data_IF_548991031958
#
_entry.id   IF_548991031958
#
_cell.length_a   1.000
_cell.length_b   1.000
_cell.length_c   1.000
_cell.angle_alpha   90.00
_cell.angle_beta   90.00
_cell.angle_gamma   90.00
#
_symmetry.space_group_name_H-M   'P 1'
#
loop_
_entity.id
_entity.type
_entity.pdbx_description
1 polymer ?
#
# COMPACT_ATOMS: atom_id res chain seq x y z
N UNK A 1 -35.05 57.49 3.40
CA UNK A 1 -34.13 57.09 4.90
C UNK A 1 -33.50 56.07 4.54
N UNK A 2 -32.39 55.80 4.24
CA UNK A 2 -31.87 54.84 4.19
C UNK A 2 -30.96 54.02 5.69
N UNK A 3 -31.18 53.65 6.45
CA UNK A 3 -30.73 52.88 7.52
C UNK A 3 -29.04 52.39 7.17
N UNK A 4 -28.05 53.07 7.53
CA UNK A 4 -26.44 52.80 7.18
C UNK A 4 -26.26 52.30 8.88
N UNK A 5 -26.80 50.52 8.25
CA UNK A 5 -26.46 49.51 9.62
C UNK A 5 -24.77 49.94 9.94
N UNK A 6 -24.83 50.54 10.77
CA UNK A 6 -23.12 51.16 11.66
C UNK A 6 -22.40 49.32 11.85
N UNK A 7 -21.64 48.29 10.88
CA UNK A 7 -21.04 47.16 11.46
C UNK A 7 -20.02 47.68 12.25
N UNK A 8 -19.83 47.67 13.26
CA UNK A 8 -18.83 47.75 14.59
C UNK A 8 -17.44 46.63 13.87
N UNK A 9 -16.07 47.31 13.48
CA UNK A 9 -14.87 46.56 13.14
C UNK A 9 -14.74 45.16 14.29
N UNK A 10 -15.20 43.88 13.72
CA UNK A 10 -14.33 43.43 14.91
C UNK A 10 -13.10 43.66 15.54
N UNK A 11 -12.80 42.79 16.78
CA UNK A 11 -11.62 43.20 17.37
C UNK A 11 -10.83 42.32 16.49
N UNK A 12 -9.37 43.47 16.00
CA UNK A 12 -8.54 42.33 15.31
C UNK A 12 -7.84 41.09 16.04
N UNK A 13 -7.82 40.39 15.55
CA UNK A 13 -7.23 38.49 16.52
C UNK A 13 -5.71 39.25 16.83
N UNK A 14 -5.42 38.78 18.04
CA UNK A 14 -4.04 38.99 18.65
C UNK A 14 -3.06 37.48 18.40
N UNK A 15 -3.84 36.91 17.03
CA UNK A 15 -2.91 36.03 16.67
C UNK A 15 -2.85 35.69 15.02
N UNK A 16 -2.20 35.35 14.16
CA UNK A 16 -1.98 34.83 12.29
C UNK A 16 -2.21 33.85 12.47
N UNK A 17 -3.09 33.07 11.45
CA UNK A 17 -3.14 32.02 11.02
C UNK A 17 -2.00 31.88 10.60
N UNK A 18 -1.08 30.49 10.51
CA UNK A 18 -0.20 29.72 9.72
C UNK A 18 -0.24 29.71 8.06
N UNK A 19 0.20 30.44 7.08
CA UNK A 19 0.18 30.64 6.14
C UNK A 19 0.75 29.02 5.34
N UNK A 20 1.49 28.32 6.14
CA UNK A 20 2.11 27.32 5.75
C UNK A 20 1.00 26.12 6.03
N UNK A 21 -0.18 26.45 6.59
CA UNK A 21 -0.78 25.34 7.05
C UNK A 21 -0.66 23.96 6.22
N UNK A 22 -0.65 23.18 6.72
CA UNK A 22 -0.17 21.67 5.90
C UNK A 22 -2.14 20.91 6.01
N UNK A 23 -2.77 21.53 6.93
CA UNK A 23 -4.46 21.16 6.82
C UNK A 23 -5.00 21.80 6.04
N UNK A 24 -6.01 21.26 5.59
CA UNK A 24 -6.94 21.70 4.67
C UNK A 24 -8.19 21.52 5.07
N UNK A 25 -9.46 22.56 5.30
CA UNK A 25 -10.43 22.39 5.75
C UNK A 25 -11.37 22.44 4.36
N UNK A 26 -12.09 21.82 4.35
CA UNK A 26 -13.07 21.49 3.76
C UNK A 26 -14.43 21.96 4.02
N UNK A 27 -15.53 22.51 3.27
CA UNK A 27 -16.34 23.58 3.64
C UNK A 27 -17.49 22.46 4.76
N UNK A 28 -17.50 21.09 4.93
CA UNK A 28 -18.19 20.45 5.67
C UNK A 28 -17.51 20.37 6.62
N UNK A 29 -15.76 20.44 6.52
CA UNK A 29 -15.41 20.75 8.08
C UNK A 29 -15.52 21.66 8.69
N UNK A 30 -15.34 23.01 8.21
CA UNK A 30 -15.43 24.32 8.48
C UNK A 30 -16.98 24.71 9.20
N UNK A 31 -18.11 24.14 8.71
CA UNK A 31 -19.24 24.05 9.38
C UNK A 31 -19.43 23.16 10.16
N UNK A 32 -18.69 22.18 10.32
CA UNK A 32 -18.88 21.27 11.90
C UNK A 32 -18.02 22.03 12.51
N UNK A 33 -16.74 22.70 12.55
CA UNK A 33 -16.16 23.72 13.39
C UNK A 33 -17.05 24.30 13.95
N UNK A 34 -17.79 25.01 13.04
CA UNK A 34 -18.76 26.27 13.58
C UNK A 34 -19.48 25.83 14.13
N UNK A 35 -20.75 25.01 13.85
CA UNK A 35 -21.24 24.41 14.76
C UNK A 35 -21.37 24.31 16.09
N UNK A 36 -20.15 23.46 15.81
CA UNK A 36 -19.63 22.92 17.58
C UNK A 36 -19.16 24.22 18.52
N UNK A 37 -18.56 25.57 17.94
CA UNK A 37 -18.41 26.77 18.33
C UNK A 37 -19.70 27.40 18.94
N UNK A 38 -20.76 28.02 17.62
CA UNK A 38 -21.86 27.74 18.24
C UNK A 38 -22.70 27.40 19.72
N UNK A 39 -22.69 26.22 19.76
CA UNK A 39 -23.73 25.22 19.99
C UNK A 39 -22.79 25.41 21.67
N UNK A 40 -21.63 25.14 21.58
CA UNK A 40 -20.55 24.75 22.81
C UNK A 40 -19.56 25.78 23.44
N UNK A 41 -19.37 26.75 22.44
CA UNK A 41 -18.39 27.62 22.78
C UNK A 41 -16.61 27.12 22.26
N UNK A 42 -15.80 27.91 22.71
CA UNK A 42 -14.07 27.31 22.48
C UNK A 42 -13.97 26.39 23.72
N UNK A 43 -14.04 25.11 23.72
CA UNK A 43 -13.64 24.27 24.41
C UNK A 43 -12.40 23.81 24.44
N UNK A 44 -11.60 24.12 23.42
CA UNK A 44 -10.45 23.91 23.40
C UNK A 44 -9.39 24.72 23.22
N UNK A 45 -8.39 24.58 23.07
CA UNK A 45 -6.60 25.49 23.15
C UNK A 45 -6.28 25.27 21.63
N UNK A 46 -5.91 26.67 21.21
CA UNK A 46 -4.80 26.67 19.82
C UNK A 46 -3.62 26.63 20.25
N UNK A 47 -2.32 26.39 19.21
CA UNK A 47 -1.56 26.32 19.70
C UNK A 47 -0.51 27.69 18.80
N UNK A 48 -0.09 28.51 19.41
CA UNK A 48 0.52 30.02 18.58
C UNK A 48 2.11 29.76 19.17
N UNK A 49 3.31 30.15 18.27
CA UNK A 49 4.53 30.18 18.31
C UNK A 49 4.60 31.61 18.90
N UNK A 50 6.51 31.75 19.08
CA UNK A 50 6.74 33.11 19.35
C UNK A 50 6.14 34.59 18.80
N UNK A 51 5.66 34.59 17.30
CA UNK A 51 5.19 35.32 17.15
C UNK A 51 3.87 35.36 16.49
N UNK A 52 3.05 34.53 17.76
CA UNK A 52 1.73 34.52 17.41
C UNK A 52 0.99 34.08 16.06
N UNK A 53 2.16 33.08 15.86
CA UNK A 53 1.33 32.12 14.42
C UNK A 53 0.69 30.85 14.51
N UNK A 54 -0.54 30.75 14.46
CA UNK A 54 -1.56 29.40 14.97
C UNK A 54 -0.80 28.37 14.17
N UNK A 55 0.08 27.37 15.31
CA UNK A 55 0.66 26.61 14.63
C UNK A 55 -0.06 24.70 14.71
N UNK A 56 -1.33 25.35 15.46
CA UNK A 56 -2.05 24.41 15.88
C UNK A 56 -3.43 25.04 16.00
N UNK A 57 -4.32 24.26 14.89
CA UNK A 57 -6.31 24.49 15.18
C UNK A 57 -5.91 25.84 14.40
N UNK A 58 -6.14 26.22 12.84
CA UNK A 58 -5.90 27.40 12.22
C UNK A 58 -7.51 27.26 11.68
N UNK A 59 -7.68 25.93 11.54
CA UNK A 59 -9.61 26.12 11.30
C UNK A 59 -10.34 26.59 12.44
N UNK A 60 -9.58 26.13 13.69
CA UNK A 60 -10.69 26.73 14.88
C UNK A 60 -10.76 27.77 14.95
N UNK A 61 -9.77 28.83 14.79
CA UNK A 61 -9.14 29.92 14.85
C UNK A 61 -10.34 31.10 13.89
N UNK A 62 -10.20 30.39 12.54
CA UNK A 62 -10.81 31.14 11.83
C UNK A 62 -12.42 30.96 11.60
N UNK A 63 -13.03 29.93 12.04
CA UNK A 63 -14.36 30.15 12.23
C UNK A 63 -14.68 30.78 13.80
N UNK A 64 -13.80 30.90 14.88
CA UNK A 64 -13.98 31.85 16.13
C UNK A 64 -13.85 33.18 15.78
N UNK A 65 -13.06 33.64 14.88
CA UNK A 65 -13.34 34.60 13.93
C UNK A 65 -13.76 35.44 13.47
N UNK A 66 -14.61 34.48 12.26
CA UNK A 66 -15.54 34.35 11.37
C UNK A 66 -17.19 34.79 12.38
N UNK A 67 -16.96 33.95 13.70
CA UNK A 67 -18.12 34.03 14.73
C UNK A 67 -18.20 35.51 15.40
N UNK A 68 -16.71 36.19 15.35
CA UNK A 68 -16.40 37.71 16.51
C UNK A 68 -15.94 37.04 18.18
N UNK A 69 -15.81 35.82 18.13
CA UNK A 69 -15.00 35.44 19.30
C UNK A 69 -13.59 35.96 19.86
N UNK A 70 -13.49 36.04 20.96
CA UNK A 70 -12.05 36.77 21.14
C UNK A 70 -10.72 35.69 21.62
N UNK A 71 -9.64 35.55 21.04
CA UNK A 71 -8.84 34.98 21.23
C UNK A 71 -7.59 35.30 22.23
N UNK A 72 -8.18 34.35 23.31
CA UNK A 72 -6.70 35.39 24.38
C UNK A 72 -5.55 34.30 24.63
N UNK A 73 -4.00 34.40 23.88
CA UNK A 73 -3.38 34.10 24.50
C UNK A 73 -2.21 33.80 25.87
N UNK A 74 -1.87 32.73 26.07
CA UNK A 74 -1.23 32.36 27.70
C UNK A 74 -0.35 31.85 27.58
N UNK A 75 0.65 32.47 27.95
CA UNK A 75 2.31 32.06 27.93
C UNK A 75 2.19 30.64 28.73
N UNK A 76 2.47 29.46 28.22
CA UNK A 76 2.67 27.92 29.02
C UNK A 76 4.44 27.54 28.78
N UNK A 77 4.88 27.21 30.39
CA UNK A 77 6.12 26.42 29.90
C UNK A 77 6.45 25.07 29.73
N UNK A 78 7.30 24.91 29.26
CA UNK A 78 7.36 23.28 28.82
C UNK A 78 7.25 22.27 29.93
N UNK A 79 6.98 22.22 31.04
CA UNK A 79 6.15 21.32 31.81
C UNK A 79 4.60 21.64 32.59
N UNK A 80 4.02 22.91 31.53
CA UNK A 80 2.90 23.05 32.16
C UNK A 80 2.01 22.70 30.78
N UNK A 81 0.87 22.08 31.30
CA UNK A 81 -0.29 21.53 30.24
C UNK A 81 -1.60 22.93 30.77
N UNK A 82 -1.94 23.69 29.54
CA UNK A 82 -2.94 24.24 29.97
C UNK A 82 -4.65 23.63 29.66
N UNK A 83 -4.94 23.56 30.74
CA UNK A 83 -6.50 23.25 30.51
C UNK A 83 -7.66 24.23 30.56
N UNK A 84 -8.41 24.07 29.37
CA UNK A 84 -9.53 24.67 29.21
C UNK A 84 -10.86 24.43 30.26
N UNK A 85 -10.98 24.92 31.38
CA UNK A 85 -12.33 24.43 31.95
C UNK A 85 -13.69 25.43 31.56
N UNK A 86 -14.82 24.67 31.03
CA UNK A 86 -16.14 25.42 30.84
C UNK A 86 -16.96 24.88 32.03
N UNK A 87 -17.06 26.03 33.15
CA UNK A 87 -18.31 25.77 34.24
C UNK A 87 -19.77 25.91 33.98
N UNK A 88 -19.90 25.76 32.71
CA UNK A 88 -21.07 26.41 31.65
C UNK A 88 -22.15 25.49 31.48
N UNK A 89 -21.24 23.72 31.33
CA UNK A 89 -21.84 22.96 30.13
C UNK A 89 -22.40 21.91 31.54
N UNK A 90 -23.35 21.35 31.00
CA UNK A 90 -23.81 20.12 31.63
C UNK A 90 -23.00 19.06 31.16
N UNK A 91 -23.34 18.18 31.81
CA UNK A 91 -22.62 16.62 31.52
C UNK A 91 -23.25 15.88 30.09
N UNK A 92 -24.38 16.12 29.58
CA UNK A 92 -24.76 15.50 27.91
C UNK A 92 -23.92 16.60 27.17
N UNK A 93 -23.67 18.00 27.78
CA UNK A 93 -23.12 18.62 26.52
C UNK A 93 -21.38 18.90 26.62
N UNK A 94 -20.95 18.38 27.64
CA UNK A 94 -19.37 17.95 27.88
C UNK A 94 -19.01 16.67 26.72
N UNK A 95 -20.19 15.65 26.56
CA UNK A 95 -20.06 14.32 26.38
C UNK A 95 -20.24 14.81 24.59
N UNK A 96 -21.50 15.24 24.37
CA UNK A 96 -21.64 15.62 22.87
C UNK A 96 -20.14 16.77 22.39
N UNK A 97 -19.72 17.58 23.22
CA UNK A 97 -18.38 18.20 22.90
C UNK A 97 -17.44 17.24 22.35
N UNK A 98 -17.32 16.46 23.57
CA UNK A 98 -15.89 14.93 23.38
C UNK A 98 -16.11 14.54 21.76
N UNK A 99 -17.45 13.66 21.59
CA UNK A 99 -17.50 13.05 19.91
C UNK A 99 -17.61 14.72 18.90
N UNK A 100 -17.99 15.70 19.21
CA UNK A 100 -17.70 16.72 18.24
C UNK A 100 -16.40 17.18 17.85
N UNK A 101 -15.54 17.19 18.59
CA UNK A 101 -14.23 17.77 18.88
C UNK A 101 -13.27 15.91 18.16
N UNK A 102 -13.44 15.15 18.74
CA UNK A 102 -13.00 14.03 17.88
C UNK A 102 -13.55 13.91 16.19
N UNK A 103 -14.63 14.00 15.92
CA UNK A 103 -15.21 14.16 14.89
C UNK A 103 -14.42 15.35 13.78
N UNK A 104 -14.58 16.29 14.22
CA UNK A 104 -14.13 17.64 13.25
C UNK A 104 -12.28 17.15 13.57
N UNK A 105 -11.33 16.62 14.15
CA UNK A 105 -10.18 16.17 13.70
C UNK A 105 -10.10 15.31 12.69
N UNK A 106 -10.52 14.63 12.99
CA UNK A 106 -11.04 13.48 11.84
C UNK A 106 -11.20 14.27 10.26
N UNK A 107 -12.20 14.82 10.28
CA UNK A 107 -12.86 15.28 8.98
C UNK A 107 -12.11 16.15 8.05
N UNK A 108 -10.68 16.96 9.20
CA UNK A 108 -9.77 17.89 7.71
C UNK A 108 -8.52 16.66 7.10
N UNK A 109 -8.55 17.59 5.99
CA UNK A 109 -7.73 16.91 4.58
C UNK A 109 -5.95 17.31 5.30
N UNK A 110 -5.25 16.74 4.57
CA UNK A 110 -3.80 17.19 4.27
C UNK A 110 -3.47 18.04 3.00
N UNK A 111 -2.74 19.08 3.21
CA UNK A 111 -2.20 19.16 1.36
C UNK A 111 -0.86 18.64 1.25
N UNK A 112 -1.41 17.65 0.47
CA UNK A 112 0.27 16.64 0.97
C UNK A 112 1.28 16.90 0.00
N UNK A 113 1.42 18.18 -0.87
CA UNK A 113 2.47 18.62 -1.62
C UNK A 113 2.87 19.58 -0.29
N UNK A 114 2.40 20.54 0.44
CA UNK A 114 2.76 21.40 1.35
C UNK A 114 3.35 20.48 2.42
N UNK A 115 2.81 19.24 2.67
CA UNK A 115 3.13 18.53 3.81
C UNK A 115 4.38 17.90 3.66
N UNK A 116 4.90 17.40 2.44
CA UNK A 116 5.67 16.71 1.68
C UNK A 116 7.04 17.85 2.03
N UNK A 117 6.77 19.04 1.40
CA UNK A 117 7.89 19.81 1.57
C UNK A 117 8.13 20.36 3.13
N UNK A 118 7.33 20.82 3.87
CA UNK A 118 7.49 20.53 5.38
C UNK A 118 8.88 19.47 6.36
N UNK A 119 7.84 18.63 5.78
CA UNK A 119 8.48 16.90 6.28
C UNK A 119 9.86 16.80 5.90
N UNK A 120 10.31 17.10 4.29
CA UNK A 120 11.62 17.16 3.90
C UNK A 120 12.58 18.24 4.48
N UNK A 121 11.94 19.78 4.26
CA UNK A 121 12.77 20.47 5.48
C UNK A 121 12.60 20.24 6.58
N UNK A 122 12.09 19.35 7.29
CA UNK A 122 12.52 19.29 8.98
C UNK A 122 13.52 17.70 9.09
N UNK A 123 13.69 17.02 8.01
CA UNK A 123 14.60 16.13 7.77
C UNK A 123 15.93 16.55 7.89
N UNK A 124 15.98 17.74 6.80
CA UNK A 124 17.42 18.06 6.47
C UNK A 124 17.99 18.88 7.61
N UNK A 125 16.53 19.54 8.75
CA UNK A 125 17.33 20.20 9.59
C UNK A 125 17.64 19.37 11.00
N UNK A 126 17.07 18.28 11.12
CA UNK A 126 17.20 17.09 11.64
C UNK A 126 16.83 15.88 11.46
N UNK A 127 18.11 15.18 11.43
CA UNK A 127 17.58 13.94 10.93
C UNK A 127 17.23 12.92 11.73
N UNK A 128 16.00 11.92 11.63
CA UNK A 128 15.14 11.14 12.09
C UNK A 128 13.94 11.86 13.11
N UNK A 129 14.13 13.27 12.76
CA UNK A 129 12.52 13.83 13.40
C UNK A 129 11.57 13.56 12.58
N UNK A 130 10.82 13.14 11.61
CA UNK A 130 10.10 12.95 10.98
C UNK A 130 9.51 11.11 11.56
N UNK A 131 10.82 10.23 11.71
CA UNK A 131 10.58 9.43 12.45
C UNK A 131 9.73 9.64 13.79
N UNK A 132 9.82 10.64 14.38
CA UNK A 132 9.74 10.91 15.87
C UNK A 132 8.12 11.39 15.44
N UNK A 133 7.82 11.93 14.16
CA UNK A 133 5.97 12.19 13.94
C UNK A 133 5.50 11.09 12.81
N UNK A 134 5.78 10.37 13.27
CA UNK A 134 5.38 9.00 12.83
C UNK A 134 4.88 8.83 10.93
N UNK A 135 5.68 9.83 10.10
CA UNK A 135 6.10 10.36 8.98
C UNK A 135 6.63 8.97 8.14
N UNK A 136 6.90 8.60 6.83
CA UNK A 136 7.39 8.31 6.20
C UNK A 136 7.80 9.00 5.17
N UNK A 137 8.72 9.65 4.86
CA UNK A 137 9.26 10.22 3.69
C UNK A 137 8.56 9.85 1.79
N UNK A 138 9.58 8.80 1.89
CA UNK A 138 9.31 8.14 0.56
C UNK A 138 7.80 7.58 -0.04
N UNK A 139 6.92 7.47 1.19
CA UNK A 139 5.65 7.29 1.25
C UNK A 139 4.73 8.56 0.64
N UNK A 140 4.49 9.77 1.38
CA UNK A 140 4.87 11.09 1.28
C UNK A 140 4.65 11.22 0.10
N UNK A 141 6.09 11.03 -0.58
CA UNK A 141 7.05 11.43 -2.26
C UNK A 141 5.80 10.54 -3.39
N UNK A 142 5.44 9.61 -2.67
CA UNK A 142 4.54 8.47 -3.67
C UNK A 142 3.50 8.64 -3.85
N UNK A 143 3.06 9.01 -3.17
CA UNK A 143 1.45 10.10 -2.86
C UNK A 143 1.49 10.97 -3.71
N UNK A 144 2.32 11.71 -3.78
CA UNK A 144 2.44 12.95 -4.52
C UNK A 144 2.91 12.65 -5.88
N UNK A 145 3.95 11.78 -6.10
CA UNK A 145 3.93 11.18 -7.57
C UNK A 145 3.01 10.81 -8.25
N UNK A 146 1.85 10.27 -7.67
CA UNK A 146 0.56 9.75 -8.10
C UNK A 146 -0.35 10.64 -8.78
N UNK A 147 -0.40 11.77 -7.27
CA UNK A 147 -1.68 12.84 -7.94
C UNK A 147 -1.41 14.22 -8.91
N UNK A 148 0.79 13.75 -9.19
CA UNK A 148 1.18 14.69 -9.86
C UNK A 148 0.93 13.96 -11.76
N UNK A 149 1.09 12.42 -12.04
CA UNK A 149 0.36 11.73 -13.04
C UNK A 149 2.07 11.24 -13.01
N UNK A 150 2.66 11.06 -12.05
CA UNK A 150 4.17 10.51 -12.35
C UNK A 150 3.49 8.88 -12.22
N UNK A 151 3.87 8.14 -13.26
CA UNK A 151 3.16 6.66 -13.32
C UNK A 151 4.35 6.06 -12.51
N UNK A 152 3.73 4.43 -12.07
CA UNK A 152 4.77 3.14 -11.67
C UNK A 152 5.24 2.79 -13.27
N UNK A 153 6.33 3.11 -13.29
CA UNK A 153 7.38 2.20 -14.59
C UNK A 153 6.53 1.08 -14.82
N UNK A 154 5.99 1.01 -15.98
CA UNK A 154 6.14 -0.36 -16.48
C UNK A 154 7.27 -0.82 -17.00
N UNK A 155 8.23 -2.09 -16.19
CA UNK A 155 9.31 -2.91 -16.93
C UNK A 155 8.69 -3.76 -17.83
N UNK A 156 9.08 -3.75 -18.62
CA UNK A 156 8.89 -5.01 -19.95
C UNK A 156 9.84 -5.79 -18.88
N UNK A 157 9.36 -7.37 -18.93
CA UNK A 157 9.75 -8.72 -18.94
C UNK A 157 10.09 -9.53 -20.30
N UNK A 158 11.36 -9.79 -20.54
CA UNK A 158 11.58 -10.60 -21.71
C UNK A 158 11.23 -11.89 -21.40
N UNK A 159 11.04 -12.31 -23.15
CA UNK A 159 10.83 -13.49 -23.00
C UNK A 159 11.77 -14.70 -21.91
N UNK A 160 11.82 -15.51 -21.45
CA UNK A 160 12.28 -16.76 -20.90
C UNK A 160 12.84 -17.55 -21.93
N UNK A 161 13.75 -17.18 -22.17
CA UNK A 161 14.77 -17.64 -23.32
C UNK A 161 15.68 -18.43 -22.76
N UNK A 162 16.47 -19.71 -23.53
CA UNK A 162 17.69 -20.96 -23.09
C UNK A 162 18.74 -19.83 -23.21
N UNK A 163 18.90 -18.64 -24.06
CA UNK A 163 20.04 -17.87 -24.28
C UNK A 163 20.18 -16.98 -23.03
N UNK A 164 18.99 -15.98 -22.30
CA UNK A 164 18.85 -15.78 -21.31
C UNK A 164 19.40 -16.18 -20.13
N UNK A 165 18.75 -17.61 -20.11
CA UNK A 165 19.18 -18.48 -19.24
C UNK A 165 20.81 -18.67 -18.95
N UNK A 166 20.99 -19.01 -20.15
CA UNK A 166 22.74 -19.30 -20.33
C UNK A 166 23.78 -18.27 -20.39
N UNK A 167 22.84 -16.91 -20.34
CA UNK A 167 23.55 -15.43 -19.67
C UNK A 167 23.94 -15.87 -18.55
N UNK A 168 22.53 -15.90 -17.87
CA UNK A 168 22.84 -15.97 -15.98
C UNK A 168 23.14 -16.76 -15.07
N UNK A 169 23.40 -18.52 -16.03
CA UNK A 169 23.70 -19.62 -15.11
C UNK A 169 22.70 -19.81 -14.33
N UNK A 170 21.71 -19.44 -14.40
CA UNK A 170 20.84 -19.60 -12.59
C UNK A 170 20.52 -21.41 -12.36
N UNK A 171 20.88 -22.00 -11.71
CA UNK A 171 20.61 -23.50 -11.20
C UNK A 171 19.95 -23.07 -10.06
N UNK A 172 19.29 -24.44 -10.28
CA UNK A 172 18.53 -24.59 -8.76
C UNK A 172 19.34 -24.71 -7.25
N UNK A 173 18.86 -23.86 -6.28
CA UNK A 173 19.21 -23.90 -4.93
C UNK A 173 19.86 -22.48 -4.86
N UNK A 174 20.30 -22.09 -5.57
CA UNK A 174 20.86 -20.19 -6.46
C UNK A 174 20.72 -19.46 -5.19
N UNK A 175 20.84 -18.83 -4.88
CA UNK A 175 20.45 -17.39 -4.60
C UNK A 175 21.28 -16.22 -4.70
N UNK A 176 20.31 -15.10 -5.37
CA UNK A 176 21.07 -14.09 -5.30
C UNK A 176 20.90 -12.92 -4.78
N UNK A 177 21.96 -11.79 -4.92
CA UNK A 177 21.96 -10.45 -4.05
C UNK A 177 21.29 -9.86 -5.15
N UNK A 178 20.13 -9.13 -5.38
CA UNK A 178 19.44 -8.00 -6.18
C UNK A 178 19.39 -6.53 -5.86
N UNK A 179 20.59 -5.38 -5.52
CA UNK A 179 20.34 -4.72 -5.10
C UNK A 179 20.12 -5.12 -3.29
N UNK A 180 18.92 -4.28 -2.82
CA UNK A 180 18.85 -4.78 -1.67
C UNK A 180 17.78 -5.41 -1.28
N UNK A 181 17.47 -6.51 -2.69
CA UNK A 181 16.13 -7.67 -2.51
C UNK A 181 17.05 -9.21 -2.70
N UNK A 182 16.48 -10.29 -2.35
CA UNK A 182 17.18 -11.60 -2.72
C UNK A 182 16.52 -12.00 -3.46
N UNK A 183 16.81 -13.17 -4.30
CA UNK A 183 16.00 -14.02 -5.39
C UNK A 183 16.74 -14.93 -5.30
N UNK A 184 15.95 -16.47 -4.76
CA UNK A 184 16.06 -17.56 -4.89
C UNK A 184 15.36 -18.84 -5.93
N UNK A 185 16.50 -19.28 -6.30
CA UNK A 185 15.81 -20.79 -7.58
C UNK A 185 15.46 -21.17 -6.46
N UNK A 186 14.37 -21.71 -6.09
CA UNK A 186 14.08 -22.93 -4.95
C UNK A 186 12.69 -22.96 -4.92
N UNK A 187 12.51 -24.27 -4.16
CA UNK A 187 10.76 -24.62 -4.10
C UNK A 187 10.09 -24.14 -2.94
N UNK A 188 9.37 -23.24 -2.87
CA UNK A 188 8.35 -22.17 -1.88
C UNK A 188 7.35 -23.84 -1.12
N UNK A 189 7.37 -24.85 -1.24
CA UNK A 189 6.70 -26.11 -0.49
C UNK A 189 7.71 -26.72 0.30
N UNK A 190 9.43 -26.20 0.42
CA UNK A 190 10.39 -26.32 0.86
C UNK A 190 10.74 -25.77 2.09
N UNK A 191 10.82 -25.54 2.95
CA UNK A 191 10.55 -25.13 4.87
C UNK A 191 12.20 -24.15 4.45
N UNK A 192 13.41 -25.62 4.09
CA UNK A 192 14.31 -24.83 3.77
C UNK A 192 14.73 -24.03 3.63
N UNK A 193 13.93 -24.06 1.92
CA UNK A 193 14.79 -23.16 0.88
C UNK A 193 13.90 -21.59 1.21
N UNK A 194 12.75 -21.82 1.45
CA UNK A 194 11.91 -20.46 2.18
C UNK A 194 13.03 -19.79 3.25
N UNK A 195 13.42 -20.48 4.64
CA UNK A 195 13.86 -20.17 5.61
C UNK A 195 15.41 -19.67 5.21
N UNK A 196 16.20 -20.26 4.31
CA UNK A 196 17.76 -19.93 3.61
C UNK A 196 17.08 -18.50 2.76
N UNK A 197 16.24 -18.49 1.95
CA UNK A 197 15.97 -16.75 1.24
C UNK A 197 15.49 -15.55 2.32
N UNK A 198 14.79 -16.04 3.37
CA UNK A 198 14.82 -15.01 4.52
C UNK A 198 16.06 -14.88 5.20
N UNK A 199 16.97 -15.59 5.57
CA UNK A 199 18.12 -15.43 6.39
C UNK A 199 17.90 -14.78 7.37
N UNK A 200 17.40 -14.94 8.18
CA UNK A 200 16.69 -15.03 9.74
C UNK A 200 15.54 -13.43 9.72
N UNK A 201 15.55 -13.00 8.66
CA UNK A 201 14.42 -11.81 8.61
C UNK A 201 13.22 -12.04 8.49
N UNK A 202 12.23 -11.61 9.17
CA UNK A 202 10.28 -11.54 9.14
C UNK A 202 10.20 -10.93 7.99
N UNK A 203 9.23 -11.27 7.30
CA UNK A 203 8.50 -10.20 6.37
C UNK A 203 7.10 -9.49 7.15
N UNK A 204 6.89 -8.26 6.42
CA UNK A 204 5.99 -7.57 6.65
C UNK A 204 5.00 -7.34 6.26
N UNK A 205 4.98 -7.86 4.57
CA UNK A 205 4.17 -8.33 3.67
C UNK A 205 4.03 -9.33 2.89
N UNK A 206 3.33 -10.09 2.74
CA UNK A 206 3.11 -11.28 2.00
C UNK A 206 2.59 -10.47 -0.08
N UNK A 207 3.25 -10.62 -0.56
CA UNK A 207 2.54 -10.25 -2.05
C UNK A 207 2.51 -11.76 -3.12
N UNK A 208 1.74 -12.15 -3.44
CA UNK A 208 1.91 -12.81 -4.44
C UNK A 208 0.70 -13.45 -5.30
N UNK A 209 1.14 -14.65 -6.61
CA UNK A 209 0.63 -14.55 -7.72
C UNK A 209 0.70 -16.31 -7.75
N UNK A 210 -0.12 -17.34 -6.96
CA UNK A 210 -0.09 -18.36 -7.04
C UNK A 210 -0.46 -19.23 -8.43
N UNK A 211 -0.33 -20.30 -8.57
CA UNK A 211 -0.98 -21.04 -9.80
C UNK A 211 -2.13 -21.36 -9.61
N UNK A 212 -2.93 -21.48 -10.48
CA UNK A 212 -4.40 -21.16 -10.74
C UNK A 212 -4.96 -22.69 -10.74
N UNK A 213 -4.61 -23.82 -11.06
CA UNK A 213 -4.43 -24.95 -11.67
C UNK A 213 -5.53 -24.99 -12.61
N UNK A 214 -5.43 -24.06 -13.76
CA UNK A 214 -6.28 -23.93 -15.00
C UNK A 214 -4.89 -24.89 -16.04
N UNK A 215 -5.09 -25.66 -16.26
CA UNK A 215 -4.22 -26.32 -17.36
C UNK A 215 -4.11 -25.35 -18.93
N UNK A 216 -3.18 -24.20 -18.51
CA UNK A 216 -3.29 -23.84 -20.04
C UNK A 216 -2.61 -24.23 -21.36
N UNK A 217 -2.02 -25.36 -21.10
CA UNK A 217 -1.51 -26.25 -22.02
C UNK A 217 -3.02 -27.29 -22.88
N UNK A 218 -3.60 -27.61 -22.20
CA UNK A 218 -5.20 -28.08 -22.70
C UNK A 218 -5.92 -26.66 -23.39
N UNK A 219 -6.01 -25.76 -23.03
CA UNK A 219 -6.78 -24.54 -23.17
C UNK A 219 -6.09 -24.19 -24.51
N UNK A 220 -4.58 -23.99 -24.82
CA UNK A 220 -4.07 -23.67 -25.93
C UNK A 220 -4.08 -24.77 -27.12
N UNK A 221 -4.32 -26.35 -26.47
CA UNK A 221 -4.48 -27.06 -27.75
C UNK A 221 -4.98 -27.00 -28.32
N UNK A 222 -6.47 -26.50 -27.99
CA UNK A 222 -7.72 -26.23 -28.91
C UNK A 222 -7.53 -25.15 -29.69
N UNK A 223 -6.87 -23.99 -29.13
CA UNK A 223 -6.57 -22.68 -30.03
C UNK A 223 -4.91 -22.82 -30.66
N UNK A 224 -4.55 -23.94 -30.85
CA UNK A 224 -3.05 -23.75 -31.10
C UNK A 224 -3.11 -24.00 -33.03
N UNK A 225 -4.50 -24.49 -33.27
CA UNK A 225 -5.06 -24.32 -35.01
C UNK A 225 -4.89 -22.99 -35.65
N UNK A 226 -4.85 -22.10 -34.68
CA UNK A 226 -5.11 -20.99 -35.24
C UNK A 226 -4.52 -19.83 -34.59
N UNK A 227 -3.48 -19.84 -33.83
CA UNK A 227 -2.23 -19.11 -33.28
C UNK A 227 -1.20 -19.91 -32.97
N UNK A 228 0.24 -19.15 -33.37
CA UNK A 228 1.12 -20.00 -33.39
C UNK A 228 1.73 -20.79 -32.18
N UNK A 229 1.82 -21.79 -31.62
CA UNK A 229 2.70 -22.51 -30.77
C UNK A 229 3.93 -21.64 -29.85
N UNK A 230 3.64 -21.35 -28.52
CA UNK A 230 4.92 -21.51 -28.31
C UNK A 230 5.98 -22.73 -28.99
N UNK A 231 7.37 -21.85 -29.04
CA UNK A 231 7.85 -22.83 -29.91
C UNK A 231 9.21 -24.17 -29.14
N UNK A 232 8.76 -24.36 -27.40
CA UNK A 232 9.07 -24.86 -26.45
C UNK A 232 8.39 -25.98 -26.21
N UNK A 233 7.12 -25.75 -26.13
CA UNK A 233 6.42 -26.37 -25.30
C UNK A 233 6.09 -26.84 -23.80
N UNK A 234 6.78 -25.39 -22.91
CA UNK A 234 6.83 -25.68 -22.06
C UNK A 234 6.16 -24.84 -21.34
N UNK A 235 5.49 -25.49 -20.28
CA UNK A 235 3.93 -24.42 -19.44
C UNK A 235 4.49 -23.57 -18.42
N UNK A 236 3.93 -22.97 -17.90
CA UNK A 236 4.37 -22.51 -16.53
C UNK A 236 4.42 -24.19 -15.16
N UNK A 237 5.22 -24.29 -14.66
CA UNK A 237 5.57 -25.30 -13.83
C UNK A 237 4.03 -25.45 -12.78
N UNK A 238 3.43 -26.24 -12.56
CA UNK A 238 2.70 -26.45 -11.44
C UNK A 238 1.78 -26.18 -11.55
N UNK A 239 1.13 -24.76 -13.06
CA UNK A 239 -0.02 -24.71 -13.53
C UNK A 239 -1.25 -25.59 -13.76
N UNK A 240 -0.40 -26.90 -14.00
CA UNK A 240 -1.36 -28.06 -14.73
C UNK A 240 -2.21 -28.73 -13.18
N UNK A 241 -1.96 -28.62 -11.78
CA UNK A 241 -1.76 -29.16 -10.81
C UNK A 241 -3.61 -28.76 -10.36
N UNK A 242 -4.24 -29.67 -10.28
CA UNK A 242 -5.73 -29.63 -10.01
C UNK A 242 -6.32 -30.20 -8.27
N UNK A 243 -7.59 -29.49 -8.16
CA UNK A 243 -8.13 -30.26 -6.92
C UNK A 243 -7.32 -30.21 -5.67
N UNK A 244 -6.95 -31.05 -5.01
CA UNK A 244 -6.29 -31.63 -4.39
C UNK A 244 -4.99 -31.45 -3.85
N UNK A 245 -4.22 -31.63 -5.29
CA UNK A 245 -2.94 -31.77 -5.47
C UNK A 245 -2.72 -30.31 -5.98
N UNK A 246 -3.52 -29.07 -5.61
CA UNK A 246 -2.99 -27.96 -5.85
C UNK A 246 -3.52 -27.07 -4.71
N UNK A 247 -4.29 -27.83 -3.62
CA UNK A 247 -4.73 -27.77 -2.50
C UNK A 247 -3.35 -28.10 -1.54
N UNK A 248 -2.75 -29.00 -2.02
CA UNK A 248 -1.77 -29.62 -0.70
C UNK A 248 -0.72 -28.45 -0.89
N UNK A 249 -0.30 -28.36 -2.22
CA UNK A 249 0.90 -27.40 -2.88
C UNK A 249 0.55 -26.09 -2.12
N UNK A 250 -0.67 -25.37 -1.96
CA UNK A 250 -1.06 -24.15 -1.24
C UNK A 250 -0.85 -24.13 0.25
N UNK A 251 -1.46 -25.07 0.67
CA UNK A 251 -1.03 -25.37 2.14
C UNK A 251 0.14 -25.53 2.87
N UNK A 252 1.17 -26.72 2.05
CA UNK A 252 2.61 -26.49 2.29
C UNK A 252 3.12 -24.80 2.00
N UNK A 253 3.02 -24.08 1.03
CA UNK A 253 3.72 -22.97 0.45
C UNK A 253 3.15 -21.74 2.06
N UNK A 254 1.83 -21.73 1.70
CA UNK A 254 1.77 -20.97 3.03
C UNK A 254 1.60 -21.19 4.38
N UNK A 255 1.73 -22.17 4.59
CA UNK A 255 2.19 -22.87 6.00
C UNK A 255 3.83 -22.29 6.06
N UNK A 256 4.82 -23.33 5.32
CA UNK A 256 6.15 -22.18 4.94
C UNK A 256 6.24 -20.60 5.36
N UNK A 257 5.57 -19.90 4.54
CA UNK A 257 5.27 -18.41 4.36
C UNK A 257 4.70 -17.59 6.09
N UNK A 258 3.65 -18.32 5.93
CA UNK A 258 3.07 -17.85 7.58
C UNK A 258 4.18 -17.86 8.66
N UNK A 259 4.88 -18.40 8.86
CA UNK A 259 5.88 -19.01 9.94
C UNK A 259 7.49 -18.22 10.19
N UNK A 260 7.16 -17.38 8.72
CA UNK A 260 8.21 -15.92 8.65
C UNK A 260 7.68 -14.65 8.42
N UNK A 261 6.69 -14.47 8.54
CA UNK A 261 5.51 -13.31 8.93
C UNK A 261 5.50 -12.86 10.27
N UNK A 262 5.62 -11.66 10.18
CA UNK A 262 5.22 -10.95 11.83
C UNK A 262 3.98 -10.96 11.93
N UNK A 263 3.48 -11.31 13.13
CA UNK A 263 2.46 -11.17 13.05
C UNK A 263 1.75 -9.85 12.83
N UNK A 264 0.45 -9.77 12.31
CA UNK A 264 -0.09 -8.27 11.75
C UNK A 264 0.40 -8.34 9.99
N UNK A 265 1.64 -8.99 9.70
CA UNK A 265 1.70 -8.95 8.44
C UNK A 265 0.63 -9.15 7.27
N UNK A 266 0.21 -8.10 6.61
CA UNK A 266 -0.46 -8.05 5.45
C UNK A 266 -0.10 -9.37 4.06
N UNK A 267 -1.41 -9.64 3.71
CA UNK A 267 -1.31 -10.63 2.90
C UNK A 267 -2.25 -10.52 1.66
N UNK A 268 -2.00 -9.75 0.66
CA UNK A 268 -2.46 -10.03 -0.28
C UNK A 268 -1.86 -10.99 -2.30
N UNK A 269 -3.35 -11.99 -2.05
CA UNK A 269 -2.51 -13.15 -2.54
C UNK A 269 -4.17 -13.14 -3.94
N UNK A 270 -3.25 -13.21 -5.02
CA UNK A 270 -4.09 -13.10 -6.34
C UNK A 270 -4.63 -14.52 -6.60
N UNK A 271 -5.86 -14.72 -6.94
CA UNK A 271 -6.36 -15.48 -7.27
C UNK A 271 -7.73 -15.87 -8.57
N UNK A 272 -7.77 -16.72 -9.26
CA UNK A 272 -8.64 -16.65 -10.12
C UNK A 272 -10.49 -16.47 -9.69
N UNK A 273 -11.16 -15.97 -10.61
CA UNK A 273 -12.21 -15.34 -10.54
C UNK A 273 -12.94 -16.69 -10.76
N UNK A 274 -14.23 -16.90 -9.97
CA UNK A 274 -15.18 -17.93 -10.21
C UNK A 274 -15.14 -18.84 -8.99
N UNK A 275 -14.97 -20.09 -9.50
CA UNK A 275 -15.08 -20.80 -8.04
C UNK A 275 -14.07 -21.66 -7.71
N UNK A 276 -13.00 -21.38 -8.54
CA UNK A 276 -11.70 -21.95 -8.49
C UNK A 276 -10.80 -21.18 -7.26
N UNK A 277 -11.30 -20.06 -6.93
CA UNK A 277 -10.61 -19.25 -5.83
C UNK A 277 -10.70 -20.14 -4.45
N UNK A 278 -12.34 -20.80 -4.65
CA UNK A 278 -11.64 -21.78 -3.07
C UNK A 278 -10.94 -21.90 -2.36
N UNK A 279 -10.03 -22.74 -3.08
CA UNK A 279 -8.64 -23.19 -2.89
C UNK A 279 -8.08 -22.50 -2.14
N UNK A 280 -7.07 -21.46 -2.53
CA UNK A 280 -6.39 -20.06 -1.99
C UNK A 280 -7.30 -19.88 -0.53
N UNK A 281 -8.36 -19.81 -1.06
CA UNK A 281 -9.83 -18.72 -0.07
C UNK A 281 -9.78 -19.50 1.42
N UNK A 282 -9.78 -21.09 1.00
CA UNK A 282 -10.27 -21.94 2.23
C UNK A 282 -8.61 -22.34 2.67
N UNK A 283 -8.18 -22.69 2.19
CA UNK A 283 -6.41 -22.55 2.98
C UNK A 283 -6.17 -21.01 3.68
N UNK A 284 -6.14 -20.16 2.85
CA UNK A 284 -5.93 -18.95 3.99
C UNK A 284 -7.08 -18.52 5.26
N UNK A 285 -8.25 -18.94 4.81
CA UNK A 285 -9.25 -18.69 5.92
C UNK A 285 -8.60 -19.68 7.12
N UNK A 286 -8.25 -21.34 7.07
CA UNK A 286 -7.80 -22.26 7.80
C UNK A 286 -6.43 -21.71 8.55
N UNK A 287 -5.53 -21.43 7.89
CA UNK A 287 -4.41 -20.66 8.61
C UNK A 287 -4.49 -18.73 9.23
N UNK A 288 -6.18 -18.93 9.39
CA UNK A 288 -6.89 -17.38 10.15
C UNK A 288 -6.09 -16.24 9.48
N UNK A 289 -5.53 -16.19 8.04
CA UNK A 289 -5.33 -15.14 7.24
C UNK A 289 -6.39 -14.02 6.43
N UNK A 290 -7.08 -15.13 6.15
CA UNK A 290 -8.23 -14.06 4.88
C UNK A 290 -8.89 -13.30 5.62
N UNK A 291 -9.10 -12.08 5.34
CA UNK A 291 -10.14 -11.35 5.99
C UNK A 291 -11.30 -10.81 4.75
N UNK A 292 -10.96 -10.02 3.48
CA UNK A 292 -11.74 -9.54 2.54
C UNK A 292 -11.01 -9.83 1.06
N UNK A 293 -11.99 -9.71 0.29
CA UNK A 293 -11.81 -9.75 -0.86
C UNK A 293 -11.85 -8.34 -1.88
N UNK A 294 -10.94 -8.34 -2.48
CA UNK A 294 -10.29 -7.17 -3.86
C UNK A 294 -10.85 -7.36 -5.11
N UNK A 295 -11.99 -6.92 -5.75
CA UNK A 295 -11.67 -7.27 -6.87
C UNK A 295 -10.44 -6.01 -7.46
N UNK A 296 -9.71 -6.79 -8.78
CA UNK A 296 -8.91 -6.67 -9.90
C UNK A 296 -9.68 -6.21 -11.21
N UNK A 297 -10.26 -5.00 -11.51
CA UNK A 297 -11.32 -4.84 -12.99
C UNK A 297 -10.16 -4.21 -14.06
N UNK A 298 -10.40 -5.43 -15.31
CA UNK A 298 -9.13 -4.81 -16.08
C UNK A 298 -10.25 -4.32 -17.14
N UNK A 299 -9.13 -3.25 -18.27
CA UNK A 299 -9.85 -2.75 -19.49
C UNK A 299 -10.98 -4.10 -19.96
N UNK A 300 -10.40 -4.60 -20.34
CA UNK A 300 -11.33 -5.34 -20.89
C UNK A 300 -11.64 -7.17 -20.28
N UNK A 301 -12.39 -7.79 -21.04
CA UNK A 301 -12.63 -8.99 -20.61
C UNK A 301 -12.10 -10.32 -21.42
N UNK A 302 -11.26 -11.23 -20.85
CA UNK A 302 -11.16 -12.63 -21.15
C UNK A 302 -11.89 -13.21 -21.99
N UNK A 303 -11.83 -13.76 -23.69
CA UNK A 303 -12.78 -14.75 -23.80
C UNK A 303 -12.38 -15.86 -23.68
N UNK A 304 -13.78 -16.98 -22.50
CA UNK A 304 -13.48 -17.86 -22.17
C UNK A 304 -14.68 -18.66 -22.86
N UNK A 305 -14.48 -20.11 -22.74
CA UNK A 305 -15.58 -21.28 -22.72
C UNK A 305 -16.76 -21.23 -21.78
N UNK A 306 -17.04 -19.87 -21.07
CA UNK A 306 -18.10 -19.72 -20.75
C UNK A 306 -19.54 -18.74 -20.54
N UNK A 307 -20.60 -18.78 -20.57
CA UNK A 307 -21.48 -17.99 -20.94
C UNK A 307 -21.13 -16.45 -20.33
N UNK A 308 -20.71 -16.47 -18.94
CA UNK A 308 -20.15 -14.92 -18.90
C UNK A 308 -18.43 -14.86 -19.22
N UNK A 309 -17.86 -13.67 -19.83
CA UNK A 309 -16.85 -13.89 -19.94
C UNK A 309 -15.76 -12.70 -18.61
N UNK A 310 -14.68 -12.94 -17.57
CA UNK A 310 -14.52 -12.38 -16.53
C UNK A 310 -13.48 -11.57 -17.01
N UNK A 311 -14.09 -10.25 -16.37
CA UNK A 311 -13.08 -9.03 -16.55
C UNK A 311 -12.38 -8.39 -15.57
N UNK A 312 -12.15 -9.19 -14.44
CA UNK A 312 -12.12 -9.19 -13.34
C UNK A 312 -10.85 -10.11 -12.65
N UNK A 313 -10.09 -10.09 -12.43
CA UNK A 313 -9.52 -11.45 -10.96
C UNK A 313 -9.70 -10.79 -9.22
N UNK A 314 -9.48 -11.91 -8.70
CA UNK A 314 -9.75 -11.42 -7.03
C UNK A 314 -8.63 -11.25 -6.16
N UNK A 315 -8.13 -10.69 -5.56
CA UNK A 315 -7.14 -10.56 -4.57
C UNK A 315 -7.84 -10.91 -3.18
N UNK A 316 -7.28 -11.91 -2.22
CA UNK A 316 -8.03 -11.94 -1.02
C UNK A 316 -6.91 -11.35 -0.27
N UNK A 317 -7.04 -10.40 0.69
CA UNK A 317 -6.53 -9.30 1.46
C UNK A 317 -6.53 -10.15 2.86
N UNK A 318 -5.62 -9.88 4.11
CA UNK A 318 -6.12 -10.21 5.24
C UNK A 318 -4.28 -10.18 6.09
N UNK A 319 -4.26 -10.46 6.90
CA UNK A 319 -3.12 -10.37 7.85
C UNK A 319 -2.47 -11.30 8.71
N UNK A 320 -1.51 -12.01 8.92
CA UNK A 320 -1.46 -12.96 9.78
C UNK A 320 -1.45 -12.63 11.41
N UNK A 321 -2.59 -13.95 11.89
CA UNK A 321 -2.94 -13.65 13.78
C UNK A 321 -1.56 -13.16 14.47
N UNK A 322 -2.17 -12.25 15.53
CA UNK A 322 -1.14 -12.04 16.69
C UNK A 322 -0.73 -11.05 16.77
N UNK A 323 -1.14 -10.32 16.20
CA UNK A 323 -0.51 -8.74 15.82
C UNK A 323 -1.74 -7.01 14.99
N UNK A 324 -1.15 -6.33 15.85
CA UNK A 324 -1.86 -5.44 14.60
C UNK A 324 -1.29 -5.28 13.16
N UNK A 325 -2.46 -5.49 12.19
CA UNK A 325 -1.76 -5.03 10.89
C UNK A 325 -1.83 -3.70 10.72
N UNK A 326 -0.70 -3.49 9.72
CA UNK A 326 -0.60 -2.32 8.61
C UNK A 326 -2.33 -1.48 8.20
N UNK A 327 -2.44 -0.60 9.27
CA UNK A 327 -3.71 0.06 8.88
C UNK A 327 -3.65 0.78 7.30
N UNK A 328 -4.49 0.69 6.36
CA UNK A 328 -4.53 1.37 5.36
C UNK A 328 -4.74 3.07 5.75
N UNK A 329 -4.02 3.30 5.41
CA UNK A 329 -3.52 5.30 5.97
C UNK A 329 -4.61 6.34 5.57
N UNK A 330 -5.69 5.66 4.12
CA UNK A 330 -6.62 6.63 3.40
C UNK A 330 -7.66 6.00 3.68
N UNK A 331 -8.45 6.26 4.48
CA UNK A 331 -10.03 5.54 4.44
C UNK A 331 -10.76 5.39 3.16
N UNK A 332 -10.20 6.05 1.87
CA UNK A 332 -10.90 6.60 0.89
C UNK A 332 -10.45 5.28 -0.05
N UNK A 333 -9.95 3.96 0.03
CA UNK A 333 -9.75 2.91 -0.09
C UNK A 333 -11.30 1.65 -0.49
N UNK A 334 -11.33 1.50 -1.60
CA UNK A 334 -12.61 0.78 -1.34
C UNK A 334 -11.96 -0.77 -2.22
N UNK A 335 -12.86 -1.66 -2.66
CA UNK A 335 -12.28 -2.86 -2.97
C UNK A 335 -12.58 -3.36 -4.36
N UNK A 336 -12.69 -2.43 -4.92
CA UNK A 336 -12.63 -2.59 -6.52
C UNK A 336 -11.56 -1.34 -7.47
N UNK A 337 -10.17 -2.34 -8.00
CA UNK A 337 -9.29 -1.72 -8.50
C UNK A 337 -9.28 -1.99 -9.89
N UNK A 338 -9.38 -0.39 -10.59
CA UNK A 338 -9.40 -0.56 -11.98
C UNK A 338 -7.67 -0.36 -12.17
N UNK A 339 -7.38 -1.42 -13.12
CA UNK A 339 -5.53 -1.16 -13.78
C UNK A 339 -6.32 -1.92 -15.40
N UNK A 340 -5.33 -1.46 -16.20
CA UNK A 340 -5.21 -1.52 -17.29
C UNK A 340 -4.40 -3.32 -17.42
N UNK A 341 -4.90 -4.15 -18.34
CA UNK A 341 -3.59 -5.26 -18.70
C UNK A 341 -2.33 -4.83 -19.12
N UNK A 342 -1.82 -5.46 -18.93
CA UNK A 342 -0.01 -5.23 -19.66
C UNK A 342 -0.40 -5.55 -20.98
N UNK A 343 0.42 -4.48 -21.81
CA UNK A 343 1.01 -5.07 -23.18
C UNK A 343 1.17 -6.14 -23.36
N UNK A 344 0.41 -7.12 -23.81
CA UNK A 344 0.60 -8.25 -24.23
C UNK A 344 2.00 -9.16 -24.53
N UNK A 345 2.94 -9.50 -24.00
CA UNK A 345 3.73 -10.57 -24.41
C UNK A 345 3.37 -11.75 -24.85
N UNK A 346 3.11 -12.01 -25.92
CA UNK A 346 2.54 -13.44 -26.13
C UNK A 346 2.87 -14.87 -24.93
N UNK A 347 4.08 -14.81 -24.63
CA UNK A 347 4.90 -15.42 -23.89
C UNK A 347 4.49 -15.55 -22.27
N UNK A 348 4.44 -14.23 -22.11
CA UNK A 348 3.94 -13.91 -20.37
C UNK A 348 2.51 -13.45 -20.29
N UNK A 349 1.21 -14.56 -20.55
CA UNK A 349 -0.03 -14.47 -20.31
C UNK A 349 -0.17 -13.57 -19.03
N UNK A 350 -0.17 -14.02 -18.11
CA UNK A 350 -0.65 -13.81 -16.61
C UNK A 350 0.10 -12.76 -15.68
N UNK A 351 0.80 -12.15 -16.56
CA UNK A 351 2.01 -11.08 -15.76
C UNK A 351 0.52 -10.08 -15.39
N UNK A 352 1.33 -9.92 -13.93
CA UNK A 352 0.42 -8.81 -13.02
C UNK A 352 1.04 -7.27 -13.28
N UNK A 353 0.10 -6.08 -13.41
CA UNK A 353 0.97 -4.91 -13.74
C UNK A 353 1.78 -4.36 -12.74
N UNK A 354 2.67 -3.64 -12.98
CA UNK A 354 3.28 -3.29 -11.92
C UNK A 354 2.64 -2.63 -10.71
N UNK A 355 1.80 -1.35 -11.27
CA UNK A 355 0.90 -0.26 -11.00
C UNK A 355 -0.23 -1.44 -9.87
N UNK A 356 -0.99 -2.46 -10.58
CA UNK A 356 -1.50 -2.83 -9.08
C UNK A 356 -0.79 -3.56 -8.12
N UNK A 357 0.49 -4.31 -8.14
CA UNK A 357 1.00 -4.62 -7.25
C UNK A 357 2.13 -3.43 -6.09
N UNK A 358 2.14 -2.66 -6.73
CA UNK A 358 2.43 -1.07 -5.86
C UNK A 358 1.62 -0.68 -5.24
N UNK A 359 0.53 -1.07 -6.05
CA UNK A 359 -1.26 -0.54 -4.85
C UNK A 359 -1.16 -0.97 -3.73
N UNK A 360 -1.50 -2.14 -3.70
CA UNK A 360 -1.07 -3.43 -2.99
C UNK A 360 0.06 -2.87 -1.44
N UNK A 361 1.51 -3.08 -2.60
CA UNK A 361 2.41 -2.63 -1.57
C UNK A 361 2.26 -1.22 -0.59
N UNK A 362 1.78 -0.19 -0.98
CA UNK A 362 2.25 1.31 -0.80
C UNK A 362 1.12 1.27 0.34
N UNK A 363 0.09 0.32 0.15
CA UNK A 363 -1.36 0.40 1.33
C UNK A 363 -1.02 -0.53 2.58
N UNK A 364 0.14 -1.37 2.42
CA UNK A 364 0.31 -2.50 2.92
C UNK A 364 1.73 -2.33 4.03
N UNK A 365 2.59 -1.62 3.36
CA UNK A 365 3.76 -1.52 4.36
C UNK A 365 3.97 0.44 4.26
N UNK A 366 5.19 0.16 5.31
CA UNK A 366 6.01 1.32 4.81
C UNK A 366 7.44 0.98 4.35
N UNK A 367 8.22 2.44 4.00
CA UNK A 367 9.04 2.25 3.61
C UNK A 367 10.61 1.35 4.11
N UNK A 368 11.24 0.66 3.23
CA UNK A 368 12.94 0.02 4.10
C UNK A 368 11.56 -2.01 4.53
N UNK A 369 10.35 -1.70 4.13
CA UNK A 369 9.48 -3.13 4.92
C UNK A 369 10.19 -3.54 3.99
N UNK A 370 9.84 -5.46 4.54
CA UNK A 370 9.83 -6.56 3.36
C UNK A 370 8.72 -6.76 3.03
N UNK A 371 8.52 -7.25 1.92
CA UNK A 371 8.04 -8.25 1.21
C UNK A 371 8.27 -9.60 1.06
N UNK A 372 8.13 -10.22 1.04
CA UNK A 372 7.74 -12.14 0.38
C UNK A 372 6.70 -12.42 -0.47
N UNK A 373 7.25 -12.76 -1.49
CA UNK A 373 6.74 -13.65 -2.86
C UNK A 373 7.19 -14.74 -2.97
N UNK A 374 6.75 -15.87 -2.91
CA UNK A 374 6.43 -17.00 -2.57
C UNK A 374 6.61 -17.85 -3.99
N UNK A 375 5.88 -16.94 -5.22
CA UNK A 375 5.64 -17.10 -6.52
C UNK A 375 6.18 -16.08 -7.05
N UNK A 376 7.37 -15.58 -7.39
CA UNK A 376 7.86 -14.40 -8.19
C UNK A 376 7.53 -14.41 -9.18
N UNK A 377 7.88 -15.43 -9.93
CA UNK A 377 7.17 -15.63 -11.54
C UNK A 377 8.60 -14.74 -12.03
N UNK A 378 8.02 -13.63 -13.11
CA UNK A 378 9.02 -12.88 -13.81
C UNK A 378 9.20 -11.42 -13.07
N UNK A 379 9.03 -11.56 -11.83
CA UNK A 379 9.81 -10.50 -10.63
C UNK A 379 8.73 -9.16 -10.38
N UNK A 380 7.27 -9.31 -10.70
CA UNK A 380 6.75 -7.76 -10.70
C UNK A 380 6.99 -7.19 -9.51
N UNK A 381 6.84 -8.08 -8.57
CA UNK A 381 6.91 -7.98 -7.07
C UNK A 381 7.81 -7.21 -6.63
N UNK A 382 8.95 -7.51 -7.22
CA UNK A 382 10.54 -7.15 -6.80
C UNK A 382 10.80 -5.67 -7.57
N UNK A 383 10.33 -5.09 -8.81
CA UNK A 383 10.02 -4.33 -9.82
C UNK A 383 9.32 -3.27 -8.74
N UNK A 384 8.12 -3.48 -7.83
CA UNK A 384 6.86 -2.95 -7.66
C UNK A 384 8.22 -2.28 -6.17
N UNK A 385 8.25 -3.35 -5.33
CA UNK A 385 9.33 -3.19 -4.44
C UNK A 385 10.15 -2.35 -4.09
N UNK A 386 11.29 -2.12 -5.58
CA UNK A 386 11.93 -1.51 -5.93
C UNK A 386 12.32 0.23 -5.96
N UNK A 387 10.78 0.51 -6.50
CA UNK A 387 10.04 1.86 -7.45
C UNK A 387 9.58 2.53 -6.04
N UNK A 388 9.27 1.25 -4.94
CA UNK A 388 8.49 2.40 -3.77
C UNK A 388 9.73 2.41 -2.54
N UNK A 389 10.73 1.62 -2.70
CA UNK A 389 12.11 1.60 -1.62
C UNK A 389 11.70 0.84 -0.42
N UNK A 390 11.04 -0.40 -0.74
CA UNK A 390 10.68 -1.49 -0.32
C UNK A 390 11.85 -2.40 -0.27
N UNK A 391 12.05 -3.51 0.54
CA UNK A 391 12.58 -4.99 -0.13
C UNK A 391 12.15 -6.31 -0.07
N UNK A 392 12.19 -6.61 -1.45
CA UNK A 392 11.48 -8.22 -1.49
C UNK A 392 12.01 -8.88 -1.51
N UNK A 393 11.82 -10.41 -1.01
CA UNK A 393 12.78 -11.54 -0.98
C UNK A 393 11.73 -12.61 -1.56
N UNK A 394 12.17 -13.11 -2.54
CA UNK A 394 11.27 -13.84 -3.95
C UNK A 394 12.06 -15.01 -4.09
N UNK A 395 11.02 -16.40 -4.42
CA UNK A 395 10.91 -17.99 -4.72
C UNK A 395 10.55 -17.38 -6.06
N UNK A 396 11.01 -18.38 -7.15
CA UNK A 396 11.31 -18.66 -8.65
C UNK A 396 11.66 -20.09 -8.50
N UNK A 397 10.72 -20.96 -9.06
CA UNK A 397 11.09 -22.64 -8.97
C UNK A 397 11.31 -22.45 -10.50
N UNK A 398 11.07 -21.97 -11.55
CA UNK A 398 11.74 -22.19 -12.92
C UNK A 398 13.16 -20.90 -13.05
N UNK A 399 14.10 -22.12 -13.04
CA UNK A 399 15.94 -20.89 -13.41
C UNK A 399 15.24 -19.88 -14.23
N UNK A 400 14.16 -19.88 -15.48
CA UNK A 400 14.39 -19.61 -17.05
C UNK A 400 13.53 -18.36 -16.27
N UNK A 401 12.61 -18.20 -15.21
CA UNK A 401 11.75 -17.15 -14.68
C UNK A 401 12.64 -16.27 -14.11
N UNK A 402 13.45 -17.02 -12.90
CA UNK A 402 14.76 -16.24 -11.90
C UNK A 402 15.61 -15.29 -13.49
N UNK A 403 16.77 -16.07 -14.18
CA UNK A 403 16.57 -14.95 -15.51
C UNK A 403 16.36 -13.61 -16.07
N UNK A 404 14.63 -14.08 -16.06
CA UNK A 404 13.53 -13.00 -16.34
C UNK A 404 13.99 -11.81 -15.67
N UNK A 405 13.83 -11.68 -14.30
CA UNK A 405 13.53 -11.53 -13.32
C UNK A 405 15.07 -10.46 -12.81
N UNK A 406 16.21 -11.32 -13.26
CA UNK A 406 17.18 -10.84 -12.92
C UNK A 406 17.86 -9.54 -14.10
N UNK A 407 17.03 -9.76 -15.06
CA UNK A 407 17.22 -9.00 -16.74
C UNK A 407 16.54 -7.97 -15.97
N UNK A 408 15.15 -7.68 -15.93
CA UNK A 408 14.23 -7.23 -15.30
C UNK A 408 15.03 -6.22 -14.45
N UNK A 409 15.43 -6.47 -13.07
CA UNK A 409 16.29 -5.56 -12.62
C UNK A 409 17.56 -4.84 -12.62
N UNK A 410 18.46 -5.56 -13.51
CA UNK A 410 19.18 -4.71 -14.40
C UNK A 410 19.31 -3.68 -15.32
N UNK A 411 17.52 -4.37 -15.84
CA UNK A 411 17.40 -2.75 -16.70
C UNK A 411 16.65 -1.64 -16.31
N UNK A 412 16.75 -1.67 -14.82
CA UNK A 412 16.84 -0.67 -13.78
C UNK A 412 17.67 -0.34 -13.30
N UNK A 413 19.31 -0.62 -13.59
CA UNK A 413 19.67 -0.67 -13.24
C UNK A 413 20.54 -1.11 -11.89
N UNK A 414 19.72 -1.85 -11.89
CA UNK A 414 20.08 -2.96 -10.13
C UNK A 414 21.09 -3.66 -10.15
N UNK A 415 22.12 -3.67 -9.67
CA UNK A 415 23.40 -4.53 -9.61
C UNK A 415 22.98 -5.81 -9.22
N UNK A 416 22.81 -7.51 -9.91
CA UNK A 416 22.73 -8.81 -9.46
C UNK A 416 23.80 -9.41 -8.97
N UNK A 417 23.97 -10.16 -7.88
CA UNK A 417 25.46 -11.00 -7.61
C UNK A 417 25.04 -12.11 -7.24
N UNK A 418 25.24 -13.27 -7.55
CA UNK A 418 25.07 -14.29 -6.98
C UNK A 418 25.79 -14.53 -5.34
N UNK A 419 25.11 -15.13 -4.74
CA UNK A 419 25.78 -15.58 -3.38
C UNK A 419 26.60 -16.31 -3.03
N UNK A 420 28.09 -16.02 -2.84
CA UNK A 420 28.93 -17.04 -2.85
C UNK A 420 28.52 -17.65 -1.20
N UNK A 421 28.50 -19.22 -1.05
CA UNK A 421 28.49 -19.94 -0.34
C UNK A 421 29.94 -19.96 0.70
#
# INVERSE_FOLDING_TARGET
MDKETNATPSPKSSVTLDPNNVRTHPDRNKKAIRKSLEKFGAGRSVVVDKDNVVRAGNGTVEQAEALGLTVKVVDAKPDELIAVRRKDWTEEEATAYAIADNQTATSADWDEEQLYNQLKELEEFEPGMIEALDFDLPDVEFHLRRLNGEEIQEVEAPDPTDELLAKWKVERGQVWEVGRHRLMCGDSTNATDVTHLMSKKWAHMVFTDPPYGVDIQERDLSQAEVRGRRKDGKGVLNDDLVGDDLKSLLEAVFTNTISLTKPGACWDVCTPPGVDQRHPLNVLSSLGVARHGIAWVKDRFVKGRCDYHYRHENIIYGWTPGGPHHPVHTRDQDSVWEFARPARSPEHPTMKPVELVAKAIGNSTKSSQLILDPFLGSGTTMVAAEQLGRTCLGLEIDPRYVAVCLERMTALGIECTLETT
#
